data_IF_868431787390
#
_entry.id   IF_868431787390
#
_cell.length_a   1.000
_cell.length_b   1.000
_cell.length_c   1.000
_cell.angle_alpha   90.00
_cell.angle_beta   90.00
_cell.angle_gamma   90.00
#
_symmetry.space_group_name_H-M   'P 1'
#
loop_
_entity.id
_entity.type
_entity.pdbx_description
1 polymer ?
#
# COMPACT_ATOMS: atom_id res chain seq x y z
N UNK A 1 19.67 5.53 11.05
CA UNK A 1 19.40 4.53 10.43
C UNK A 1 18.83 5.36 9.20
N UNK A 2 19.03 4.47 8.15
CA UNK A 2 18.43 5.18 6.34
C UNK A 2 17.16 4.59 6.05
N UNK A 3 16.10 5.13 5.72
CA UNK A 3 14.83 4.75 5.09
C UNK A 3 15.21 4.17 3.55
N UNK A 4 14.18 3.11 3.57
CA UNK A 4 14.56 2.43 1.98
C UNK A 4 13.61 3.59 0.88
N UNK A 5 12.92 4.45 1.14
CA UNK A 5 12.42 5.11 0.31
C UNK A 5 13.23 6.81 0.20
N UNK A 6 13.84 6.68 1.56
CA UNK A 6 14.65 8.07 1.59
C UNK A 6 15.93 7.72 0.71
N UNK A 7 16.44 6.68 0.37
CA UNK A 7 17.46 6.05 -0.47
C UNK A 7 17.09 5.97 -2.28
N UNK A 8 16.30 5.38 -2.10
CA UNK A 8 15.87 4.99 -4.00
C UNK A 8 13.90 4.92 -4.02
N UNK A 9 13.45 5.80 -4.26
CA UNK A 9 11.80 5.55 -4.40
C UNK A 9 11.68 5.21 -5.73
N UNK A 10 12.28 5.10 -6.51
CA UNK A 10 12.11 4.40 -8.42
C UNK A 10 11.12 3.40 -8.10
N UNK A 11 10.63 3.19 -9.34
CA UNK A 11 9.66 1.82 -9.45
C UNK A 11 10.76 0.91 -9.51
N UNK A 12 10.42 -0.53 -8.80
CA UNK A 12 10.91 -1.53 -9.01
C UNK A 12 10.24 -2.44 -8.37
N UNK A 13 10.55 -3.67 -9.34
CA UNK A 13 9.75 -4.94 -9.18
C UNK A 13 9.88 -5.65 -7.63
N UNK A 14 10.90 -6.00 -7.01
CA UNK A 14 11.59 -6.61 -6.20
C UNK A 14 11.30 -5.52 -4.69
N UNK A 15 11.81 -4.50 -5.12
CA UNK A 15 10.86 -3.50 -3.90
C UNK A 15 9.17 -3.41 -3.94
N UNK A 16 8.55 -3.71 -4.86
CA UNK A 16 7.46 -3.47 -4.53
C UNK A 16 6.53 -2.49 -5.00
N UNK A 17 7.62 -1.60 -5.57
CA UNK A 17 6.99 -0.13 -5.74
C UNK A 17 6.93 0.02 -7.28
N UNK A 18 5.70 0.65 -7.42
CA UNK A 18 5.23 0.99 -9.09
C UNK A 18 4.72 2.69 -8.92
N UNK A 19 4.32 2.78 -10.34
CA UNK A 19 4.16 4.29 -10.41
C UNK A 19 2.79 4.13 -10.05
N UNK A 20 1.68 4.92 -9.58
CA UNK A 20 0.23 5.41 -10.12
C UNK A 20 0.07 7.26 -10.95
N UNK A 21 -1.23 6.56 -10.89
CA UNK A 21 -1.48 8.55 -12.05
C UNK A 21 -1.38 9.30 -10.47
N UNK A 22 -1.22 9.33 -9.36
CA UNK A 22 -1.01 10.31 -8.48
C UNK A 22 0.12 10.27 -7.71
N UNK A 23 1.22 9.60 -8.34
CA UNK A 23 2.39 9.26 -7.15
C UNK A 23 3.01 7.49 -7.31
N UNK A 24 3.21 7.11 -6.54
CA UNK A 24 4.33 5.81 -6.43
C UNK A 24 3.08 5.13 -4.68
N UNK A 25 3.52 4.07 -5.07
CA UNK A 25 2.81 3.01 -4.35
C UNK A 25 3.59 1.80 -4.34
N UNK A 26 3.85 1.45 -2.66
CA UNK A 26 4.86 0.63 -2.26
C UNK A 26 3.79 -0.76 -1.35
N UNK A 27 4.15 -1.60 -1.79
CA UNK A 27 3.95 -3.06 -1.23
C UNK A 27 4.93 -3.69 0.44
N UNK A 28 3.98 -3.56 1.53
CA UNK A 28 4.69 -3.94 2.62
C UNK A 28 4.24 -4.97 3.23
N UNK A 29 4.10 -6.65 3.00
CA UNK A 29 3.05 -7.60 3.09
C UNK A 29 2.10 -7.18 3.25
N UNK A 30 1.51 -7.32 4.21
CA UNK A 30 -0.41 -7.24 4.78
C UNK A 30 -0.65 -5.54 4.38
N UNK A 31 0.39 -4.47 3.85
CA UNK A 31 0.28 -3.43 4.09
C UNK A 31 0.65 -2.82 2.75
N UNK A 32 0.18 -1.68 2.23
CA UNK A 32 0.29 -1.19 1.11
C UNK A 32 0.52 0.51 1.23
N UNK A 33 1.42 1.16 1.10
CA UNK A 33 1.51 3.01 1.17
C UNK A 33 1.64 3.57 -0.33
N UNK A 34 0.63 4.52 -0.05
CA UNK A 34 0.87 5.65 -1.55
C UNK A 34 1.09 6.58 -0.76
N UNK A 35 2.27 7.47 -1.79
CA UNK A 35 3.63 8.08 -1.56
C UNK A 35 3.76 9.28 -2.71
N UNK A 36 4.35 9.98 -2.27
CA UNK A 36 4.69 11.23 -3.16
C UNK A 36 6.21 12.16 -3.15
N UNK A 37 6.45 12.25 -3.91
CA UNK A 37 7.74 12.67 -4.09
C UNK A 37 8.30 14.20 -3.79
N UNK A 38 8.50 14.71 -2.63
CA UNK A 38 8.59 16.11 -2.90
C UNK A 38 10.37 16.67 -3.52
N UNK A 39 10.07 17.41 -4.75
CA UNK A 39 11.43 17.94 -5.16
C UNK A 39 11.88 19.05 -4.45
N UNK A 40 11.51 20.07 -3.46
CA UNK A 40 12.17 21.28 -3.04
C UNK A 40 12.66 20.06 -1.61
N UNK A 41 12.73 19.66 -1.21
CA UNK A 41 13.07 19.28 0.20
C UNK A 41 13.65 17.78 -0.08
N UNK A 42 13.79 17.06 -1.23
CA UNK A 42 14.06 15.96 -1.47
C UNK A 42 13.48 14.56 -0.83
N UNK A 43 12.30 14.82 0.01
CA UNK A 43 11.70 14.05 1.16
C UNK A 43 10.65 13.08 0.00
N UNK A 44 10.37 11.92 0.90
CA UNK A 44 8.94 11.06 0.32
C UNK A 44 7.81 11.57 1.61
N UNK A 45 6.61 11.84 0.91
CA UNK A 45 5.49 11.98 1.76
C UNK A 45 4.65 11.02 1.92
N UNK A 46 4.20 10.15 2.84
CA UNK A 46 2.73 9.15 2.74
C UNK A 46 1.71 9.70 2.81
N UNK A 47 0.91 9.54 1.88
CA UNK A 47 -0.12 10.09 1.83
C UNK A 47 -1.76 9.40 1.86
N UNK A 48 -1.04 7.94 1.99
CA UNK A 48 -2.31 6.83 2.65
C UNK A 48 -1.38 5.47 3.18
N UNK A 49 -2.16 5.08 3.95
CA UNK A 49 -1.84 3.50 4.28
C UNK A 49 -3.15 2.47 4.40
N UNK A 50 -2.70 1.24 4.02
CA UNK A 50 -4.20 0.74 3.89
C UNK A 50 -3.60 -0.52 3.62
N UNK A 51 -4.44 -1.94 3.58
CA UNK A 51 -4.34 -3.38 3.84
C UNK A 51 -4.12 -3.24 2.01
N UNK A 52 -2.87 -4.44 2.13
CA UNK A 52 -2.55 -5.07 0.36
C UNK A 52 -3.62 -5.28 -0.35
N UNK A 53 -4.69 -6.26 0.15
CA UNK A 53 -6.05 -6.41 -0.42
C UNK A 53 -7.26 -6.04 0.12
N UNK A 54 -8.22 -5.60 -0.86
CA UNK A 54 -9.27 -4.72 -0.76
C UNK A 54 -10.56 -5.15 0.01
N UNK A 55 -10.98 -4.77 0.61
CA UNK A 55 -12.09 -5.01 1.91
C UNK A 55 -13.10 -6.62 1.41
N UNK A 56 -13.25 -6.29 -0.23
CA UNK A 56 -14.32 -7.22 -0.73
C UNK A 56 -13.65 -8.48 -0.68
N UNK A 57 -12.34 -8.73 -1.44
CA UNK A 57 -11.43 -9.65 -1.35
C UNK A 57 -11.30 -10.61 0.00
N UNK A 58 -11.15 -9.80 1.18
CA UNK A 58 -11.07 -10.31 2.92
C UNK A 58 -12.26 -10.51 3.38
N UNK A 59 -13.43 -10.60 2.70
CA UNK A 59 -14.83 -10.52 3.20
C UNK A 59 -15.46 -11.44 1.82
N UNK A 60 -14.62 -11.77 1.62
CA UNK A 60 -15.27 -12.69 0.20
C UNK A 60 -15.67 -14.07 0.73
N UNK A 61 -16.58 -15.06 0.27
CA UNK A 61 -16.90 -16.44 0.74
C UNK A 61 -15.77 -17.39 -0.06
N UNK A 62 -15.32 -18.36 0.68
CA UNK A 62 -14.23 -18.95 -0.44
C UNK A 62 -13.20 -18.19 -0.78
N UNK A 63 -12.51 -17.00 0.02
CA UNK A 63 -11.53 -16.22 -0.15
C UNK A 63 -10.54 -16.30 1.10
N UNK A 64 -10.74 -17.38 2.32
CA UNK A 64 -10.01 -17.43 3.78
C UNK A 64 -8.01 -17.43 3.69
N UNK A 65 -7.94 -17.88 2.49
CA UNK A 65 -6.44 -18.04 2.50
C UNK A 65 -5.81 -16.84 2.26
N UNK A 66 -6.53 -15.58 2.44
CA UNK A 66 -5.13 -14.65 2.17
C UNK A 66 -4.23 -14.34 2.89
N UNK A 67 -3.44 -14.50 2.99
CA UNK A 67 -2.51 -13.65 4.03
C UNK A 67 -2.13 -12.54 4.78
N UNK A 68 -2.37 -12.74 6.00
CA UNK A 68 -2.44 -12.04 6.92
C UNK A 68 -4.19 -11.27 7.08
N UNK A 69 -4.86 -12.44 6.38
CA UNK A 69 -6.19 -11.72 6.31
C UNK A 69 -6.74 -11.08 7.75
N UNK A 70 -7.08 -11.55 8.69
CA UNK A 70 -7.52 -11.70 10.40
C UNK A 70 -6.74 -9.91 10.44
N UNK A 71 -5.40 -9.89 10.37
CA UNK A 71 -4.82 -8.55 10.92
C UNK A 71 -4.93 -7.49 9.56
N UNK A 72 -5.42 -7.34 8.20
CA UNK A 72 -6.16 -6.32 7.04
C UNK A 72 -7.36 -6.13 7.66
N UNK A 73 -8.37 -6.82 8.49
CA UNK A 73 -9.70 -7.22 8.27
C UNK A 73 -9.70 -6.02 9.90
N UNK A 74 -8.96 -6.36 10.83
CA UNK A 74 -9.22 -5.84 12.43
C UNK A 74 -8.44 -4.27 11.98
N UNK A 75 -7.41 -3.95 11.04
CA UNK A 75 -7.23 -2.86 10.61
C UNK A 75 -8.06 -2.05 9.72
N UNK A 76 -9.02 -2.00 9.05
CA UNK A 76 -9.66 -1.98 8.37
C UNK A 76 -11.47 -1.47 9.33
N UNK A 77 -11.38 -2.66 10.16
CA UNK A 77 -12.85 -2.22 11.02
C UNK A 77 -12.34 -1.27 12.52
N UNK A 78 -10.86 -0.84 12.61
CA UNK A 78 -10.92 0.40 13.30
C UNK A 78 -10.75 1.63 12.29
N UNK A 79 -9.77 1.56 10.92
CA UNK A 79 -9.91 2.46 10.14
C UNK A 79 -10.43 2.54 8.96
N UNK A 80 -11.63 2.58 8.69
CA UNK A 80 -12.42 2.21 7.27
C UNK A 80 -12.27 3.12 6.26
N UNK A 81 -11.54 4.41 6.55
CA UNK A 81 -10.89 5.07 5.63
C UNK A 81 -9.37 5.05 4.96
N UNK A 82 -9.20 3.99 5.64
CA UNK A 82 -7.56 3.50 5.22
C UNK A 82 -7.88 2.11 3.85
N UNK A 83 -8.82 2.50 3.52
CA UNK A 83 -9.19 1.45 2.47
C UNK A 83 -8.77 2.19 0.94
N UNK A 84 -7.68 2.24 0.31
CA UNK A 84 -6.23 3.08 -0.58
C UNK A 84 -7.86 2.52 -2.32
N UNK A 85 -7.32 2.77 -3.07
CA UNK A 85 -8.05 2.85 -4.17
C UNK A 85 -7.61 1.88 -4.56
N UNK A 86 -8.54 0.78 -5.56
CA UNK A 86 -8.46 -0.48 -6.35
C UNK A 86 -7.01 -0.48 -7.15
N UNK A 87 -5.95 -1.57 -7.08
CA UNK A 87 -5.55 -1.38 -8.29
C UNK A 87 -6.09 -1.87 -9.39
N UNK A 88 -5.93 -1.29 -10.62
CA UNK A 88 -6.52 -0.88 -11.89
C UNK A 88 -6.12 -2.65 -12.74
N UNK A 89 -6.96 -3.28 -13.02
CA UNK A 89 -6.84 -4.81 -13.37
C UNK A 89 -6.05 -4.71 -14.72
N UNK A 90 -4.88 -5.64 -14.33
CA UNK A 90 -3.83 -5.85 -15.53
C UNK A 90 -4.64 -6.62 -16.96
#
# INVERSE_FOLDING_TARGET
>A
MRELLGRDPAPHRTRRIRRTDTGFEIGCGAWRALFTLNAASARVDVTGLGPAYPRRFLEREGYENVPDREAQLAFLDRWPESELPLKPAR
#
